data_IF_461135069011
#
_entry.id   IF_461135069011
#
_cell.length_a   1.000
_cell.length_b   1.000
_cell.length_c   1.000
_cell.angle_alpha   90.00
_cell.angle_beta   90.00
_cell.angle_gamma   90.00
#
_symmetry.space_group_name_H-M   'P 1'
#
loop_
_entity.id
_entity.type
_entity.pdbx_description
1 polymer ?
#
# COMPACT_ATOMS: atom_id res chain seq x y z
N UNK A 1 15.56 39.06 -50.87
CA UNK A 1 15.82 39.22 -49.28
C UNK A 1 14.64 38.94 -48.91
N UNK A 2 13.62 37.91 -48.36
CA UNK A 2 13.48 37.91 -47.10
C UNK A 2 12.73 36.34 -46.60
N UNK A 3 13.66 35.54 -45.70
CA UNK A 3 13.68 34.04 -45.99
C UNK A 3 12.02 34.25 -45.00
N UNK A 4 11.33 33.27 -44.99
CA UNK A 4 9.93 32.93 -44.45
C UNK A 4 11.11 31.81 -42.95
N UNK A 5 10.66 32.48 -41.69
CA UNK A 5 11.03 31.92 -40.96
C UNK A 5 10.01 30.60 -40.16
N UNK A 6 10.66 29.22 -40.50
CA UNK A 6 9.88 28.27 -40.10
C UNK A 6 10.26 28.00 -38.70
N UNK A 7 8.83 28.53 -38.67
CA UNK A 7 8.71 28.19 -36.87
C UNK A 7 8.79 26.75 -36.43
N UNK A 8 9.94 26.74 -36.41
CA UNK A 8 9.68 24.66 -35.35
C UNK A 8 9.34 24.90 -34.55
N UNK A 9 7.95 24.49 -34.40
CA UNK A 9 7.17 24.05 -33.00
C UNK A 9 8.24 23.25 -32.39
N UNK A 10 8.31 23.15 -31.08
CA UNK A 10 8.82 22.06 -30.61
C UNK A 10 7.73 21.15 -30.10
N UNK A 11 7.65 20.21 -30.87
CA UNK A 11 6.56 18.80 -30.30
C UNK A 11 6.82 18.39 -29.09
N UNK A 12 6.33 18.99 -28.30
CA UNK A 12 6.81 18.19 -26.74
C UNK A 12 5.69 16.91 -26.69
N UNK A 13 6.46 16.02 -27.25
CA UNK A 13 6.60 14.61 -26.92
C UNK A 13 6.05 14.61 -25.36
N UNK A 14 5.27 13.60 -25.15
CA UNK A 14 4.78 13.68 -23.85
C UNK A 14 6.18 12.98 -23.22
N UNK A 15 6.52 12.95 -22.06
CA UNK A 15 8.13 12.95 -21.61
C UNK A 15 8.12 11.98 -21.19
N UNK A 16 8.15 10.35 -21.03
CA UNK A 16 7.88 9.15 -20.54
C UNK A 16 9.52 8.92 -19.82
N UNK A 17 9.10 9.31 -19.09
CA UNK A 17 10.55 8.85 -17.52
C UNK A 17 10.34 7.64 -16.92
N UNK A 18 11.33 6.67 -16.96
CA UNK A 18 11.67 5.46 -16.28
C UNK A 18 12.19 5.36 -15.08
N UNK A 19 11.02 5.25 -14.16
CA UNK A 19 11.37 5.45 -13.01
C UNK A 19 12.26 4.70 -12.44
N UNK A 20 11.84 3.34 -12.29
CA UNK A 20 12.12 1.84 -12.10
C UNK A 20 11.91 1.09 -12.75
N UNK A 21 12.81 0.23 -12.76
CA UNK A 21 12.87 -1.32 -13.96
C UNK A 21 13.66 -2.83 -12.60
N UNK A 22 12.84 -3.98 -13.68
CA UNK A 22 13.25 -4.80 -12.83
C UNK A 22 12.99 -5.80 -13.78
N UNK A 23 14.03 -6.37 -13.51
CA UNK A 23 14.34 -7.80 -14.91
C UNK A 23 14.48 -9.25 -13.71
N UNK A 24 13.53 -9.97 -14.19
CA UNK A 24 13.63 -11.05 -13.13
C UNK A 24 13.38 -12.85 -14.05
N UNK A 25 14.26 -13.34 -14.08
CA UNK A 25 13.86 -14.62 -15.13
C UNK A 25 13.14 -14.20 -16.83
N UNK A 26 13.88 -13.10 -17.26
CA UNK A 26 13.58 -12.21 -18.34
C UNK A 26 11.87 -11.72 -18.53
N UNK A 27 11.29 -11.72 -17.71
CA UNK A 27 10.52 -11.07 -17.51
C UNK A 27 10.83 -9.54 -17.10
N UNK A 28 10.55 -8.74 -18.15
CA UNK A 28 10.79 -6.80 -17.48
C UNK A 28 9.99 -5.97 -16.81
N UNK A 29 9.93 -5.32 -15.83
CA UNK A 29 8.93 -4.70 -15.44
C UNK A 29 9.86 -2.76 -15.23
N UNK A 30 8.83 -1.96 -15.84
CA UNK A 30 8.78 -1.15 -16.09
C UNK A 30 8.41 -0.24 -15.06
N UNK A 31 8.45 0.61 -13.93
CA UNK A 31 7.74 2.14 -13.59
C UNK A 31 7.67 2.84 -14.12
N UNK A 32 6.84 3.83 -15.01
CA UNK A 32 7.03 4.90 -15.55
C UNK A 32 6.63 6.23 -15.01
N UNK A 33 6.87 7.09 -15.48
CA UNK A 33 5.63 8.48 -15.37
C UNK A 33 5.86 9.44 -16.50
N UNK A 34 4.34 9.43 -17.14
CA UNK A 34 4.35 9.84 -18.37
C UNK A 34 3.18 10.55 -17.98
N UNK A 35 3.03 11.98 -18.41
CA UNK A 35 2.63 13.31 -18.20
C UNK A 35 1.58 13.29 -16.56
N UNK A 36 2.79 13.49 -15.82
CA UNK A 36 1.74 13.26 -13.88
C UNK A 36 1.07 12.19 -13.73
N UNK A 37 0.60 11.27 -14.33
CA UNK A 37 0.67 9.90 -14.45
C UNK A 37 1.42 8.72 -14.12
N UNK A 38 0.99 7.74 -13.36
CA UNK A 38 2.08 7.21 -13.58
C UNK A 38 1.74 5.70 -13.74
N UNK A 39 2.75 4.56 -14.70
CA UNK A 39 2.46 3.20 -15.27
C UNK A 39 3.20 2.56 -14.88
N UNK A 40 2.11 1.09 -14.69
CA UNK A 40 3.30 0.01 -15.03
C UNK A 40 3.09 -0.44 -16.66
N UNK A 41 4.43 -0.82 -17.17
CA UNK A 41 4.84 -1.00 -18.45
C UNK A 41 5.38 -2.53 -18.67
N UNK A 42 5.13 -3.25 -19.77
CA UNK A 42 6.24 -4.43 -20.05
C UNK A 42 5.72 -4.39 -21.43
N UNK A 43 6.99 -4.59 -21.86
CA UNK A 43 6.99 -4.73 -23.66
C UNK A 43 6.02 -2.98 -23.86
N UNK A 44 5.16 -3.30 -24.98
CA UNK A 44 4.66 -2.57 -25.53
C UNK A 44 3.04 -2.06 -24.97
N UNK A 45 2.74 -2.96 -23.25
CA UNK A 45 1.71 -2.76 -23.26
C UNK A 45 1.80 -1.79 -21.57
N UNK A 46 0.94 -0.47 -20.99
CA UNK A 46 0.81 0.17 -20.35
C UNK A 46 -0.76 -0.39 -19.26
N UNK A 47 -0.39 -0.24 -18.22
CA UNK A 47 -1.37 -0.15 -17.27
C UNK A 47 -1.51 0.70 -16.60
N UNK A 48 -2.63 1.86 -15.87
CA UNK A 48 -2.27 3.19 -15.42
C UNK A 48 -2.20 2.39 -13.88
N UNK A 49 -1.31 3.29 -12.89
CA UNK A 49 -0.64 2.69 -11.47
C UNK A 49 -1.57 3.97 -10.82
N UNK A 50 -2.30 2.86 -9.76
CA UNK A 50 -3.52 4.03 -9.34
C UNK A 50 -2.41 4.62 -7.52
N UNK A 51 -2.43 5.65 -7.66
CA UNK A 51 -1.41 6.52 -6.33
C UNK A 51 -2.21 6.80 -5.37
N UNK A 52 -2.08 6.38 -3.85
CA UNK A 52 -3.44 6.33 -2.87
C UNK A 52 -3.34 7.72 -2.70
N UNK A 53 -4.24 8.33 -2.42
CA UNK A 53 -4.67 9.40 -2.44
C UNK A 53 -5.28 9.44 -0.34
N UNK A 54 -4.69 10.23 0.35
CA UNK A 54 -5.11 10.50 1.89
C UNK A 54 -6.02 10.80 2.26
N UNK A 55 -7.37 11.41 1.19
CA UNK A 55 -8.62 11.54 1.65
C UNK A 55 -9.93 10.52 1.47
N UNK A 56 -8.85 9.73 0.67
CA UNK A 56 -9.31 8.44 0.34
C UNK A 56 -8.86 7.15 1.05
N UNK A 57 -7.97 7.62 2.44
CA UNK A 57 -7.76 6.66 3.17
C UNK A 57 -9.03 6.29 4.18
N UNK A 58 -9.44 4.74 3.64
CA UNK A 58 -10.50 4.06 4.27
C UNK A 58 -9.86 3.69 5.27
N UNK A 59 -11.23 3.23 6.83
CA UNK A 59 -11.03 2.68 8.00
C UNK A 59 -10.39 1.00 7.56
N UNK A 60 -9.39 0.82 7.81
CA UNK A 60 -9.20 -0.78 8.05
C UNK A 60 -9.85 -1.61 9.23
N UNK A 61 -10.18 -2.46 9.48
CA UNK A 61 -10.81 -3.19 10.29
C UNK A 61 -9.26 -4.07 11.32
N UNK A 62 -8.81 -3.91 10.49
CA UNK A 62 -7.06 -4.46 10.93
C UNK A 62 -6.19 -3.23 10.59
N UNK A 63 -4.72 -3.43 11.43
CA UNK A 63 -3.93 -2.44 11.08
C UNK A 63 -3.87 -1.90 9.49
N UNK A 64 -3.62 -1.03 9.05
CA UNK A 64 -3.52 -0.41 7.67
C UNK A 64 -1.93 -1.04 7.57
N UNK A 65 -2.04 -2.13 6.10
CA UNK A 65 -1.23 -2.31 5.36
C UNK A 65 0.13 -0.97 5.30
N UNK A 66 1.44 -1.98 5.06
CA UNK A 66 2.41 -0.98 5.20
C UNK A 66 2.69 -0.03 3.89
N UNK A 67 3.12 0.92 3.76
CA UNK A 67 3.51 1.52 2.18
C UNK A 67 3.63 0.66 1.01
N UNK A 68 5.00 -0.63 1.33
CA UNK A 68 5.12 -1.55 0.41
C UNK A 68 4.21 -2.42 0.19
N UNK A 69 3.72 -3.28 0.86
CA UNK A 69 2.26 -3.54 0.86
C UNK A 69 1.25 -3.23 0.04
N UNK A 70 0.56 -1.95 0.26
CA UNK A 70 -0.42 -0.91 -0.74
C UNK A 70 0.67 -0.95 -1.84
N UNK A 71 2.00 -0.77 -2.48
CA UNK A 71 2.63 -0.51 -3.74
C UNK A 71 2.54 -1.64 -4.34
N UNK A 72 2.83 -2.79 -3.31
CA UNK A 72 3.01 -4.22 -3.84
C UNK A 72 1.61 -4.81 -4.90
N UNK A 73 0.46 -4.47 -3.73
CA UNK A 73 -0.82 -4.64 -4.17
C UNK A 73 -0.99 -3.68 -5.76
N UNK A 74 -0.98 -2.41 -5.77
CA UNK A 74 -1.32 -1.70 -6.80
C UNK A 74 -0.54 -2.41 -8.18
N UNK A 75 1.12 -2.70 -7.81
CA UNK A 75 1.80 -3.69 -9.15
C UNK A 75 1.13 -4.85 -9.58
N UNK A 76 0.58 -5.51 -8.40
CA UNK A 76 -0.22 -6.53 -8.71
C UNK A 76 -1.79 -6.61 -9.84
N UNK A 77 -2.46 -5.42 -9.03
CA UNK A 77 -3.29 -5.06 -10.23
C UNK A 77 -3.14 -4.69 -11.67
N UNK A 78 -1.70 -3.87 -11.41
CA UNK A 78 -1.66 -3.51 -13.27
C UNK A 78 -1.21 -4.40 -13.96
N UNK A 79 -0.71 -5.57 -12.93
CA UNK A 79 -0.08 -6.49 -13.75
C UNK A 79 -1.39 -7.35 -14.30
N UNK A 80 -2.08 -7.70 -13.74
CA UNK A 80 -3.65 -8.78 -14.04
C UNK A 80 -4.29 -7.88 -15.02
N UNK A 81 -4.41 -6.55 -14.91
CA UNK A 81 -4.55 -5.64 -16.31
C UNK A 81 -4.06 -5.94 -17.45
N UNK A 82 -2.83 -6.08 -17.39
CA UNK A 82 -1.70 -6.67 -18.65
C UNK A 82 -2.04 -8.13 -18.94
N UNK A 83 -3.01 -8.81 -18.45
CA UNK A 83 -2.79 -10.68 -18.72
C UNK A 83 -1.68 -11.14 -18.00
N UNK A 84 -0.58 -10.57 -16.92
CA UNK A 84 0.61 -10.68 -16.34
C UNK A 84 0.29 -11.16 -15.03
N UNK A 85 0.37 -12.72 -14.90
CA UNK A 85 -0.14 -13.37 -13.66
C UNK A 85 1.14 -14.04 -13.08
N UNK A 86 1.79 -13.37 -11.99
CA UNK A 86 2.88 -13.76 -11.38
C UNK A 86 2.93 -14.39 -10.22
N UNK A 87 3.26 -15.52 -10.09
CA UNK A 87 3.61 -16.33 -8.52
C UNK A 87 3.90 -15.10 -7.40
N UNK A 88 3.54 -15.55 -6.18
CA UNK A 88 4.09 -14.87 -5.06
C UNK A 88 5.65 -14.36 -4.92
N UNK A 89 6.14 -14.87 -4.96
CA UNK A 89 7.46 -15.28 -4.41
C UNK A 89 7.88 -14.33 -5.42
N UNK A 90 7.54 -14.43 -7.25
CA UNK A 90 7.83 -13.52 -8.24
C UNK A 90 7.83 -12.29 -8.13
N UNK A 91 6.26 -11.92 -7.61
CA UNK A 91 5.72 -10.60 -7.71
C UNK A 91 6.58 -9.70 -6.23
N UNK A 92 6.78 -10.22 -5.52
CA UNK A 92 6.90 -9.98 -4.59
C UNK A 92 8.57 -9.27 -4.54
N UNK A 93 9.53 -9.84 -5.61
CA UNK A 93 10.77 -9.66 -5.98
C UNK A 93 10.69 -8.44 -6.72
N UNK A 94 9.76 -8.70 -7.71
CA UNK A 94 9.63 -6.96 -8.75
C UNK A 94 9.24 -6.08 -7.95
N UNK A 95 8.02 -5.94 -7.40
CA UNK A 95 7.40 -5.19 -6.15
C UNK A 95 8.90 -4.49 -5.47
N UNK A 96 9.62 -5.23 -5.20
CA UNK A 96 11.02 -4.74 -4.25
C UNK A 96 11.72 -4.31 -4.93
N UNK A 97 12.04 -4.85 -6.20
CA UNK A 97 13.17 -3.75 -6.87
C UNK A 97 12.35 -2.09 -7.47
N UNK A 98 11.17 -2.48 -7.54
CA UNK A 98 10.60 -1.29 -7.97
C UNK A 98 10.49 -0.37 -6.92
N UNK A 99 10.19 -0.66 -5.84
CA UNK A 99 9.79 0.00 -4.78
C UNK A 99 11.12 0.87 -4.22
N UNK A 100 12.29 0.35 -4.52
CA UNK A 100 13.66 0.41 -4.46
C UNK A 100 14.38 1.64 -5.34
N UNK A 101 13.40 1.37 -6.58
CA UNK A 101 13.96 2.27 -7.10
C UNK A 101 13.31 3.61 -7.05
N UNK A 102 12.00 3.49 -6.67
CA UNK A 102 10.61 4.68 -6.50
C UNK A 102 11.61 5.76 -5.59
N UNK A 103 12.28 5.39 -4.22
CA UNK A 103 12.60 5.95 -3.02
C UNK A 103 13.53 6.42 -3.41
N UNK A 104 14.44 6.00 -4.64
CA UNK A 104 15.70 6.50 -4.53
C UNK A 104 15.08 7.72 -5.73
N UNK A 105 14.34 7.67 -7.10
CA UNK A 105 14.44 8.71 -7.88
C UNK A 105 12.84 9.23 -8.33
N UNK A 106 11.89 9.00 -6.98
CA UNK A 106 10.70 9.78 -7.20
C UNK A 106 10.00 9.76 -5.60
N UNK A 107 10.73 10.86 -4.62
CA UNK A 107 10.30 10.78 -3.83
C UNK A 107 8.97 11.35 -3.09
N UNK A 108 8.25 12.00 -4.64
CA UNK A 108 6.86 12.61 -4.30
C UNK A 108 5.87 11.27 -4.32
N UNK A 109 6.06 10.21 -5.23
CA UNK A 109 5.52 9.01 -4.72
C UNK A 109 5.48 8.13 -3.78
N UNK A 110 7.06 8.50 -3.02
CA UNK A 110 7.17 8.18 -1.58
C UNK A 110 6.16 8.82 -0.71
N UNK A 111 6.20 9.84 -0.75
CA UNK A 111 5.57 10.59 -0.02
C UNK A 111 4.11 10.29 0.11
N UNK A 112 3.46 10.64 -1.02
CA UNK A 112 2.21 10.43 -1.25
C UNK A 112 1.65 8.88 -0.39
N UNK A 113 2.27 7.76 -0.90
CA UNK A 113 2.18 6.16 0.12
C UNK A 113 2.49 6.48 1.93
N UNK A 114 3.09 7.21 1.86
CA UNK A 114 3.59 7.60 3.55
C UNK A 114 2.39 8.53 3.95
N UNK A 115 1.54 9.52 3.09
CA UNK A 115 0.48 10.41 3.90
C UNK A 115 -0.46 9.60 4.00
N UNK A 116 -0.69 8.64 3.18
CA UNK A 116 -1.74 7.70 2.73
C UNK A 116 -1.53 6.68 4.16
N UNK A 117 -0.60 6.44 4.23
CA UNK A 117 -0.71 5.05 5.76
C UNK A 117 -0.80 5.78 7.01
N UNK A 118 0.10 6.94 6.97
CA UNK A 118 -0.12 7.88 8.41
C UNK A 118 -1.53 8.49 8.66
N UNK A 119 -2.42 8.91 7.73
CA UNK A 119 -3.59 9.19 7.57
C UNK A 119 -5.17 7.80 7.80
N UNK A 120 -4.38 6.45 7.56
CA UNK A 120 -5.22 5.69 7.61
C UNK A 120 -4.80 4.85 8.96
N UNK A 121 -3.62 5.41 9.57
CA UNK A 121 -3.64 4.76 10.77
C UNK A 121 -3.94 5.63 11.84
N UNK A 122 -4.08 7.04 11.61
CA UNK A 122 -4.69 8.02 12.49
C UNK A 122 -6.17 7.65 12.49
N UNK A 123 -6.81 7.27 11.52
CA UNK A 123 -8.42 7.05 11.20
C UNK A 123 -8.44 5.90 12.33
N UNK A 124 -7.84 4.66 12.00
CA UNK A 124 -7.43 3.22 12.66
C UNK A 124 -7.63 3.69 14.10
N UNK A 125 -6.31 4.19 14.62
CA UNK A 125 -6.20 4.32 16.08
C UNK A 125 -7.01 5.01 16.96
N UNK A 126 -7.85 5.94 15.78
CA UNK A 126 -8.81 7.21 16.35
C UNK A 126 -10.27 6.35 17.37
N UNK A 127 -10.43 4.79 16.27
CA UNK A 127 -11.73 4.07 16.55
C UNK A 127 -11.41 3.19 17.28
N UNK A 128 -9.88 2.80 18.04
CA UNK A 128 -9.70 1.67 18.79
C UNK A 128 -9.46 1.88 19.79
N UNK A 129 -9.23 3.45 19.76
CA UNK A 129 -9.35 4.31 21.23
C UNK A 129 -10.51 4.58 21.75
N UNK A 130 -11.88 4.27 21.17
CA UNK A 130 -12.98 4.22 22.02
C UNK A 130 -12.56 4.24 23.57
N UNK A 131 -11.83 5.36 23.98
CA UNK A 131 -12.21 5.47 25.67
C UNK A 131 -13.77 4.92 25.85
N UNK A 132 -13.88 4.16 26.62
CA UNK A 132 -15.29 4.01 26.99
C UNK A 132 -15.23 4.90 28.69
N UNK A 133 -15.05 5.91 28.85
CA UNK A 133 -15.44 6.78 30.26
C UNK A 133 -16.39 5.38 31.44
N UNK A 134 -15.22 4.66 31.75
CA UNK A 134 -16.24 3.81 32.71
C UNK A 134 -16.78 4.97 33.45
N UNK A 135 -18.33 4.86 33.62
CA UNK A 135 -18.53 5.48 34.59
C UNK A 135 -18.46 4.59 35.67
N UNK A 136 -17.77 5.47 36.78
CA UNK A 136 -17.50 5.08 38.09
C UNK A 136 -19.10 4.31 38.58
N UNK A 137 -18.95 2.48 38.76
CA UNK A 137 -19.89 2.39 39.27
C UNK A 137 -20.20 2.76 40.80
N UNK A 138 -21.34 3.63 40.49
CA UNK A 138 -22.34 3.94 42.21
C UNK A 138 -22.14 2.62 43.10
N UNK A 139 -21.45 3.03 43.67
CA UNK A 139 -21.03 1.97 45.08
C UNK A 139 -22.81 1.60 45.66
N UNK A 140 -22.97 0.62 45.77
CA UNK A 140 -23.71 0.20 46.62
C UNK A 140 -23.03 -0.29 47.54
N UNK A 141 -23.36 0.11 48.96
CA UNK A 141 -22.28 -0.41 49.92
C UNK A 141 -22.99 -2.09 49.90
N UNK A 142 -21.96 -2.80 49.91
CA UNK A 142 -21.77 -4.15 49.84
C UNK A 142 -21.60 -4.74 51.75
N UNK A 143 -22.20 -5.61 52.20
CA UNK A 143 -21.35 -6.50 53.48
C UNK A 143 -21.10 -7.65 52.81
N UNK A 144 -19.80 -8.05 53.61
CA UNK A 144 -18.56 -8.87 53.69
C UNK A 144 -19.00 -10.65 53.02
N UNK A 145 -18.09 -10.96 52.01
CA UNK A 145 -17.53 -12.00 51.97
C UNK A 145 -18.31 -13.11 51.86
N UNK A 146 -17.73 -13.73 50.52
CA UNK A 146 -17.24 -15.37 50.19
C UNK A 146 -16.91 -15.78 49.08
N UNK A 147 -15.59 -16.64 49.49
CA UNK A 147 -14.65 -16.71 48.36
C UNK A 147 -15.61 -18.21 47.26
N UNK A 148 -14.72 -18.19 45.99
CA UNK A 148 -14.21 -19.16 45.16
C UNK A 148 -13.48 -19.15 43.82
N UNK A 149 -12.41 -20.31 43.82
CA UNK A 149 -11.65 -20.08 42.83
C UNK A 149 -12.04 -20.75 41.83
N UNK A 150 -11.33 -20.32 40.74
CA UNK A 150 -11.12 -21.49 39.55
C UNK A 150 -10.04 -20.39 38.39
N UNK A 151 -8.92 -21.52 38.02
CA UNK A 151 -8.36 -21.71 37.05
C UNK A 151 -8.79 -21.54 35.28
N UNK A 152 -8.06 -20.97 34.34
CA UNK A 152 -7.44 -21.37 33.07
C UNK A 152 -6.66 -21.07 32.24
N UNK A 153 -5.91 -21.70 31.97
CA UNK A 153 -5.02 -21.16 30.70
C UNK A 153 -5.31 -20.59 29.61
N UNK A 154 -4.63 -20.50 29.21
CA UNK A 154 -4.26 -20.34 27.23
C UNK A 154 -3.55 -19.90 26.99
N UNK A 155 -2.34 -20.35 26.45
CA UNK A 155 -0.80 -19.97 25.82
C UNK A 155 -2.05 -19.05 24.12
N UNK A 156 -1.56 -18.00 23.77
CA UNK A 156 -2.04 -18.04 22.13
C UNK A 156 -0.72 -17.21 21.41
N UNK A 157 0.02 -18.54 21.09
CA UNK A 157 1.10 -18.58 20.04
C UNK A 157 0.68 -17.75 19.17
N UNK A 158 1.73 -16.72 18.97
CA UNK A 158 1.58 -15.24 18.49
C UNK A 158 3.07 -16.44 16.92
N UNK A 159 2.34 -16.97 16.41
CA UNK A 159 3.34 -17.38 15.39
C UNK A 159 2.51 -16.90 14.24
N UNK A 160 3.15 -16.09 13.14
CA UNK A 160 2.99 -14.89 12.25
C UNK A 160 2.29 -15.56 10.69
N UNK A 161 2.72 -17.16 10.66
CA UNK A 161 1.83 -17.65 10.39
C UNK A 161 0.11 -18.13 10.20
N UNK A 162 -0.65 -18.13 11.25
CA UNK A 162 -1.10 -17.41 11.37
C UNK A 162 -2.36 -16.87 11.41
N UNK A 163 -1.63 -15.21 11.39
CA UNK A 163 -2.44 -13.84 11.13
C UNK A 163 -2.66 -14.02 9.42
N UNK A 164 -1.75 -14.68 8.68
CA UNK A 164 -2.09 -14.93 6.60
C UNK A 164 -2.82 -16.04 6.81
N UNK A 165 -3.47 -16.85 7.28
CA UNK A 165 -4.11 -17.60 6.72
C UNK A 165 -5.84 -17.18 6.70
N UNK A 166 -5.96 -16.40 8.38
CA UNK A 166 -7.30 -15.54 8.42
C UNK A 166 -7.06 -14.34 7.36
N UNK A 167 -6.35 -13.72 6.72
CA UNK A 167 -6.39 -12.93 5.37
C UNK A 167 -6.82 -13.61 4.43
N UNK A 168 -7.04 -14.55 4.04
CA UNK A 168 -6.35 -15.12 2.73
C UNK A 168 -7.71 -16.54 2.85
N UNK A 169 -8.77 -16.75 3.78
CA UNK A 169 -10.33 -17.22 3.49
C UNK A 169 -10.27 -17.80 1.93
N UNK A 170 -9.74 -19.44 1.47
CA UNK A 170 -10.56 -20.06 0.53
C UNK A 170 -11.76 -21.08 1.37
#
# INVERSE_FOLDING_TARGET
MNLISNQNVPSYAPLCVVISKSTINNLTIEFVRQNGFYFVRHLNNYSLFSVPSSQNAWIFNKAPPSCFILFRLNIQGCLVTMNIRLERKMLSKHASNLWKGVKINDRHLENAFKSFYDAALYKFNCEQLNIRMVVPPATPQQPAAQEQSSLATNDFDNSFDGMLKDLFNF
#
